data_IF_587186310946
#
_entry.id   IF_587186310946
#
_cell.length_a   1.000
_cell.length_b   1.000
_cell.length_c   1.000
_cell.angle_alpha   90.00
_cell.angle_beta   90.00
_cell.angle_gamma   90.00
#
_symmetry.space_group_name_H-M   'P 1'
#
loop_
_entity.id
_entity.type
_entity.pdbx_description
1 polymer ?
#
# COMPACT_ATOMS: atom_id res chain seq x y z
N UNK A 1 12.75 41.29 -80.16
CA UNK A 1 12.90 39.73 -80.40
C UNK A 1 13.88 39.03 -80.29
N UNK A 2 13.47 38.09 -78.93
CA UNK A 2 13.93 37.02 -78.12
C UNK A 2 13.38 36.58 -77.35
N UNK A 3 13.14 35.10 -77.31
CA UNK A 3 12.75 34.43 -77.02
C UNK A 3 12.31 34.01 -75.92
N UNK A 4 11.28 33.46 -75.30
CA UNK A 4 11.14 32.45 -73.70
C UNK A 4 11.73 31.31 -73.60
N UNK A 5 12.61 31.20 -72.52
CA UNK A 5 13.01 30.50 -71.83
C UNK A 5 12.18 29.68 -70.83
N UNK A 6 11.60 28.63 -71.48
CA UNK A 6 10.69 27.42 -70.84
C UNK A 6 11.80 26.21 -70.38
N UNK A 7 11.16 25.38 -69.30
CA UNK A 7 12.22 24.33 -68.98
C UNK A 7 13.71 24.95 -67.92
N UNK A 8 13.44 24.68 -66.40
CA UNK A 8 13.85 23.61 -65.81
C UNK A 8 13.78 23.88 -63.88
N UNK A 9 12.44 23.64 -63.95
CA UNK A 9 11.18 23.31 -62.36
C UNK A 9 11.11 21.92 -62.33
N UNK A 10 13.09 20.88 -61.89
CA UNK A 10 12.63 20.07 -61.40
C UNK A 10 13.86 19.74 -60.77
N UNK A 11 13.94 20.78 -60.10
CA UNK A 11 15.48 19.80 -58.74
C UNK A 11 14.93 20.55 -57.22
N UNK A 12 14.18 19.85 -56.29
CA UNK A 12 14.44 19.83 -54.76
C UNK A 12 13.05 18.99 -54.67
N UNK A 13 13.63 17.81 -54.54
CA UNK A 13 12.56 16.46 -54.40
C UNK A 13 13.62 16.21 -52.78
N UNK A 14 12.87 17.69 -51.94
CA UNK A 14 14.10 17.32 -50.78
C UNK A 14 12.87 16.37 -49.67
N UNK A 15 13.44 15.19 -49.48
CA UNK A 15 13.20 14.63 -47.93
C UNK A 15 12.62 15.48 -47.19
N UNK A 16 12.09 15.27 -46.83
CA UNK A 16 11.13 15.83 -45.70
C UNK A 16 9.85 15.08 -45.28
N UNK A 17 10.45 13.68 -44.00
CA UNK A 17 9.46 13.47 -43.16
C UNK A 17 8.40 12.45 -43.46
N UNK A 18 8.65 10.95 -43.73
CA UNK A 18 7.98 10.28 -43.31
C UNK A 18 7.85 10.13 -41.62
N UNK A 19 7.21 10.23 -40.93
CA UNK A 19 7.21 10.16 -39.78
C UNK A 19 6.72 8.71 -39.45
N UNK A 20 7.46 7.56 -38.89
CA UNK A 20 6.37 6.53 -38.56
C UNK A 20 5.48 6.61 -37.70
N UNK A 21 4.16 6.32 -38.18
CA UNK A 21 3.05 6.36 -37.24
C UNK A 21 3.54 5.26 -35.73
N UNK A 22 3.94 6.50 -34.97
CA UNK A 22 4.07 5.79 -33.44
C UNK A 22 2.61 5.01 -33.60
N UNK A 23 2.39 3.69 -33.14
CA UNK A 23 1.68 3.02 -32.68
C UNK A 23 1.16 3.76 -31.40
N UNK A 24 -0.03 4.17 -31.67
CA UNK A 24 -0.98 4.34 -30.29
C UNK A 24 -0.93 3.05 -30.23
N UNK A 25 -0.58 2.65 -29.27
CA UNK A 25 -0.97 1.21 -28.37
C UNK A 25 -1.70 1.78 -27.84
N UNK A 26 -2.94 1.85 -27.99
CA UNK A 26 -3.74 1.58 -27.04
C UNK A 26 -3.37 0.41 -25.97
N UNK A 27 -2.69 1.19 -24.90
CA UNK A 27 -2.65 0.19 -23.89
C UNK A 27 -4.31 -0.12 -23.48
N UNK A 28 -4.36 -1.25 -23.69
CA UNK A 28 -6.22 -1.92 -23.36
C UNK A 28 -5.87 -1.52 -22.27
N UNK A 29 -7.52 -0.45 -21.77
CA UNK A 29 -7.46 -0.40 -20.20
C UNK A 29 -7.61 -2.02 -20.07
N UNK A 30 -6.63 -2.28 -18.82
CA UNK A 30 -6.63 -3.60 -18.03
C UNK A 30 -7.95 -3.80 -17.28
N UNK A 31 -9.52 -4.64 -18.01
CA UNK A 31 -10.63 -4.69 -17.33
C UNK A 31 -9.88 -5.63 -16.38
N UNK A 32 -10.95 -5.14 -15.39
CA UNK A 32 -10.53 -6.43 -14.13
C UNK A 32 -11.13 -7.59 -14.25
N UNK A 33 -10.50 -8.50 -15.26
CA UNK A 33 -10.95 -9.56 -15.32
C UNK A 33 -10.99 -10.89 -14.46
N UNK A 34 -11.36 -11.93 -14.75
CA UNK A 34 -11.45 -13.65 -13.20
C UNK A 34 -9.93 -13.44 -12.85
N UNK A 35 -9.05 -13.13 -13.40
CA UNK A 35 -7.64 -13.60 -12.89
C UNK A 35 -7.52 -12.22 -11.81
N UNK A 36 -7.49 -11.07 -11.38
CA UNK A 36 -7.98 -10.26 -10.36
C UNK A 36 -8.82 -10.57 -8.85
N UNK A 37 -9.83 -11.58 -9.54
CA UNK A 37 -10.54 -12.14 -9.00
C UNK A 37 -9.87 -13.11 -7.94
N UNK A 38 -9.21 -13.68 -8.40
CA UNK A 38 -8.16 -14.80 -7.67
C UNK A 38 -7.15 -14.32 -6.71
N UNK A 39 -6.59 -12.60 -7.37
CA UNK A 39 -5.95 -11.95 -6.38
C UNK A 39 -6.24 -11.20 -5.32
N UNK A 40 -7.89 -11.07 -5.83
CA UNK A 40 -8.44 -10.53 -4.51
C UNK A 40 -9.11 -11.76 -3.33
N UNK A 41 -9.26 -12.60 -3.65
CA UNK A 41 -9.81 -14.03 -2.78
C UNK A 41 -8.29 -14.44 -2.21
N UNK A 42 -7.57 -14.61 -2.52
CA UNK A 42 -5.89 -14.68 -1.88
C UNK A 42 -6.04 -14.04 -1.14
N UNK A 43 -5.75 -12.40 -1.09
CA UNK A 43 -5.70 -11.12 -0.77
C UNK A 43 -6.15 -11.47 0.53
N UNK A 44 -7.52 -11.28 0.23
CA UNK A 44 -8.56 -11.56 1.73
C UNK A 44 -8.62 -12.94 2.36
N UNK A 45 -7.95 -13.89 2.11
CA UNK A 45 -7.56 -14.83 3.06
C UNK A 45 -6.23 -15.05 3.43
N UNK A 46 -5.07 -14.27 3.15
CA UNK A 46 -4.06 -14.01 3.93
C UNK A 46 -4.54 -13.10 5.22
N UNK A 47 -5.32 -12.21 5.48
CA UNK A 47 -5.93 -11.46 5.67
C UNK A 47 -6.55 -12.34 7.01
N UNK A 48 -7.51 -12.92 6.68
CA UNK A 48 -7.76 -13.75 8.07
C UNK A 48 -7.19 -14.95 8.37
N UNK A 49 -6.01 -15.26 7.83
CA UNK A 49 -4.68 -15.97 8.27
C UNK A 49 -4.02 -14.87 9.44
N UNK A 50 -4.00 -14.02 9.22
CA UNK A 50 -3.43 -12.58 9.44
C UNK A 50 -4.15 -12.20 11.14
N UNK A 51 -4.99 -12.69 10.97
CA UNK A 51 -6.12 -12.12 11.89
C UNK A 51 -5.87 -13.14 13.54
N UNK A 52 -6.18 -14.28 12.99
CA UNK A 52 -5.44 -15.65 13.51
C UNK A 52 -4.21 -15.89 13.91
N UNK A 53 -3.56 -15.44 12.99
CA UNK A 53 -2.06 -15.73 13.80
C UNK A 53 -2.04 -14.81 14.65
N UNK A 54 -2.56 -13.51 14.66
CA UNK A 54 -2.25 -12.69 16.08
C UNK A 54 -3.28 -12.73 17.12
N UNK A 55 -4.23 -13.62 17.01
CA UNK A 55 -5.19 -14.11 18.03
C UNK A 55 -4.33 -15.26 18.50
N UNK A 56 -3.08 -15.78 17.96
CA UNK A 56 -2.65 -17.21 18.48
C UNK A 56 -0.60 -16.50 18.81
N UNK A 57 -0.73 -15.20 19.25
CA UNK A 57 0.16 -14.75 19.10
C UNK A 57 1.72 -14.84 18.63
N UNK A 58 0.99 -14.99 17.56
CA UNK A 58 2.48 -15.25 16.23
C UNK A 58 2.41 -14.34 15.22
N UNK A 59 3.12 -13.24 15.90
CA UNK A 59 3.59 -11.24 15.72
C UNK A 59 4.02 -11.87 14.17
N UNK A 60 5.18 -12.43 14.26
CA UNK A 60 6.33 -13.12 12.88
C UNK A 60 5.60 -13.04 11.91
N UNK A 61 4.66 -13.94 11.55
CA UNK A 61 3.69 -14.79 10.47
C UNK A 61 2.71 -13.86 10.56
N UNK A 62 2.17 -13.16 11.42
CA UNK A 62 1.01 -12.70 10.54
C UNK A 62 1.20 -11.27 10.03
N UNK A 63 2.54 -10.92 10.68
CA UNK A 63 3.17 -9.53 9.47
C UNK A 63 3.56 -9.85 7.91
N UNK A 64 4.37 -11.02 7.97
CA UNK A 64 4.44 -12.34 6.65
C UNK A 64 2.85 -11.87 6.07
N UNK A 65 2.15 -12.51 6.74
CA UNK A 65 1.27 -12.58 5.61
C UNK A 65 0.61 -10.89 5.32
N UNK A 66 0.13 -10.39 6.04
CA UNK A 66 -0.34 -8.82 6.10
C UNK A 66 0.48 -8.28 4.92
N UNK A 67 1.80 -8.47 5.08
CA UNK A 67 2.89 -7.96 3.96
C UNK A 67 2.50 -8.73 2.35
N UNK A 68 2.00 -9.81 2.41
CA UNK A 68 1.73 -10.41 1.25
C UNK A 68 0.29 -10.16 0.49
N UNK A 69 -0.50 -9.76 1.70
CA UNK A 69 -1.94 -9.41 1.64
C UNK A 69 -1.73 -7.91 0.89
N UNK A 70 -0.97 -6.95 1.32
CA UNK A 70 -0.81 -5.38 1.06
C UNK A 70 -0.01 -5.54 -0.25
N UNK A 71 0.75 -6.80 -0.83
CA UNK A 71 1.58 -6.90 -2.45
C UNK A 71 0.24 -7.22 -2.96
N UNK A 72 -0.50 -8.21 -2.49
CA UNK A 72 -1.93 -8.23 -3.90
C UNK A 72 -2.89 -7.20 -3.78
N UNK A 73 -3.26 -6.47 -2.65
CA UNK A 73 -4.29 -5.23 -2.83
C UNK A 73 -3.64 -4.13 -3.76
N UNK A 74 -1.75 -4.01 -3.67
CA UNK A 74 -1.24 -2.87 -4.43
C UNK A 74 -1.19 -3.00 -5.67
N UNK A 75 -1.79 -4.49 -5.72
CA UNK A 75 -1.47 -4.59 -7.79
C UNK A 75 -2.82 -4.79 -8.32
N UNK A 76 -3.79 -4.90 -7.19
CA UNK A 76 -5.13 -4.52 -7.77
C UNK A 76 -4.96 -3.21 -7.64
N UNK A 77 -4.94 -2.19 -6.55
CA UNK A 77 -5.38 -0.75 -6.59
C UNK A 77 -4.64 -0.16 -7.79
N UNK A 78 -3.49 -0.76 -8.39
CA UNK A 78 -3.14 -0.25 -9.69
C UNK A 78 -3.61 -0.71 -11.04
N UNK A 79 -4.34 -1.85 -10.99
CA UNK A 79 -4.80 -2.60 -12.38
C UNK A 79 -6.05 -2.14 -12.27
N UNK A 80 -6.46 -2.21 -11.28
CA UNK A 80 -8.42 -1.93 -11.06
C UNK A 80 -8.58 -0.72 -10.41
N UNK A 81 -7.88 -0.45 -10.57
CA UNK A 81 -7.67 1.31 -9.57
C UNK A 81 -9.58 2.52 -10.60
N UNK A 82 -9.02 2.57 -11.74
CA UNK A 82 -9.97 3.41 -12.49
C UNK A 82 -11.00 2.65 -12.30
N UNK A 83 -11.35 1.12 -12.97
CA UNK A 83 -12.79 0.56 -12.64
C UNK A 83 -13.33 0.35 -11.28
N UNK A 84 -12.82 0.65 -10.48
CA UNK A 84 -13.21 0.76 -8.68
C UNK A 84 -13.79 2.71 -8.42
N UNK A 85 -13.23 3.07 -9.36
CA UNK A 85 -13.59 4.60 -8.91
C UNK A 85 -14.90 4.96 -10.08
N UNK A 86 -14.98 4.13 -10.91
CA UNK A 86 -16.57 4.13 -11.36
C UNK A 86 -17.59 3.76 -10.90
N UNK A 87 -17.30 2.82 -9.89
CA UNK A 87 -18.43 2.30 -8.49
C UNK A 87 -18.29 2.89 -7.62
N UNK A 88 -19.67 3.53 -7.30
CA UNK A 88 -19.89 4.17 -6.04
C UNK A 88 -19.47 3.17 -4.82
N UNK A 89 -19.58 3.02 -3.94
CA UNK A 89 -19.87 2.12 -2.83
C UNK A 89 -20.91 2.20 -2.30
N UNK A 90 -21.75 0.82 -1.91
CA UNK A 90 -22.98 1.00 -0.75
C UNK A 90 -22.92 1.72 0.18
N UNK A 91 -23.63 2.15 0.72
CA UNK A 91 -23.91 2.71 2.19
C UNK A 91 -23.21 2.28 3.24
N UNK A 92 -23.63 0.71 3.21
CA UNK A 92 -22.90 -0.50 4.14
C UNK A 92 -21.68 -0.36 4.04
N UNK A 93 -21.04 -0.48 2.39
CA UNK A 93 -19.54 -0.45 2.31
C UNK A 93 -18.36 0.89 3.08
N UNK A 94 -19.50 1.63 2.58
CA UNK A 94 -18.89 3.17 2.90
C UNK A 94 -19.03 3.81 4.53
N UNK A 95 -19.69 3.19 5.56
CA UNK A 95 -19.86 2.54 6.99
C UNK A 95 -18.97 1.76 6.99
N UNK A 96 -18.13 0.27 6.42
CA UNK A 96 -17.18 -0.33 6.90
C UNK A 96 -15.89 0.37 6.74
N UNK A 97 -16.43 0.73 5.37
CA UNK A 97 -14.86 1.63 4.93
C UNK A 97 -14.58 2.63 5.95
N UNK A 98 -15.62 3.57 6.52
CA UNK A 98 -15.06 5.00 7.43
C UNK A 98 -14.56 4.02 8.71
N UNK A 99 -15.51 3.12 9.52
CA UNK A 99 -14.91 2.10 10.74
C UNK A 99 -13.61 1.88 10.48
N UNK A 100 -13.08 1.08 9.36
CA UNK A 100 -12.05 0.24 9.61
C UNK A 100 -11.11 1.53 9.55
N UNK A 101 -10.94 2.24 8.90
CA UNK A 101 -10.19 3.53 8.94
C UNK A 101 -10.07 4.40 10.03
N UNK A 102 -11.18 4.57 10.67
CA UNK A 102 -11.02 5.15 11.92
C UNK A 102 -10.31 4.00 13.04
N UNK A 103 -10.54 2.74 12.57
CA UNK A 103 -9.94 1.55 13.52
C UNK A 103 -8.04 1.62 13.43
N UNK A 104 -7.98 1.77 11.76
CA UNK A 104 -6.34 1.84 11.15
C UNK A 104 -6.00 3.00 11.93
N UNK A 105 -6.28 4.48 11.95
CA UNK A 105 -5.45 5.54 12.82
C UNK A 105 -5.40 5.21 14.17
N UNK A 106 -6.67 4.83 14.72
CA UNK A 106 -6.71 4.85 16.09
C UNK A 106 -5.55 3.84 16.87
N UNK A 107 -5.42 3.23 16.06
CA UNK A 107 -5.08 1.72 16.37
C UNK A 107 -3.17 2.40 16.16
N UNK A 108 -3.06 3.01 14.72
CA UNK A 108 -1.80 3.71 14.69
C UNK A 108 -0.69 4.53 15.89
N UNK A 109 -2.14 5.42 15.72
CA UNK A 109 -1.55 6.53 16.86
C UNK A 109 -1.29 6.25 18.35
N UNK A 110 -1.82 4.94 18.99
CA UNK A 110 -1.53 4.21 19.87
C UNK A 110 -0.26 3.55 19.65
N UNK A 111 0.43 2.99 18.21
CA UNK A 111 1.10 2.71 18.38
C UNK A 111 2.57 3.19 18.09
N UNK A 112 2.41 4.45 17.91
CA UNK A 112 3.41 5.23 17.86
C UNK A 112 3.59 6.28 19.16
N UNK A 113 2.62 6.20 20.10
CA UNK A 113 2.74 6.51 20.97
C UNK A 113 3.94 5.61 22.27
N UNK A 114 3.43 4.45 22.27
CA UNK A 114 4.07 3.28 22.81
C UNK A 114 5.62 3.86 21.77
N UNK A 115 5.69 3.61 21.03
CA UNK A 115 7.03 3.54 20.44
C UNK A 115 7.67 5.04 21.12
N UNK A 116 7.47 5.96 20.97
CA UNK A 116 7.94 7.08 21.65
C UNK A 116 7.87 7.20 22.78
N UNK A 117 7.51 6.73 23.48
CA UNK A 117 7.48 6.60 24.91
C UNK A 117 8.62 5.25 24.98
N UNK A 118 8.79 4.45 24.43
CA UNK A 118 9.62 3.43 24.68
C UNK A 118 11.28 3.97 24.11
N UNK A 119 10.95 4.89 23.08
CA UNK A 119 12.62 5.78 22.64
C UNK A 119 12.51 6.58 23.96
N UNK A 120 12.10 7.16 24.67
CA UNK A 120 11.92 7.75 25.69
C UNK A 120 12.49 7.21 26.73
N UNK A 121 12.35 5.96 27.41
CA UNK A 121 12.85 4.87 28.71
C UNK A 121 14.46 4.71 28.01
N UNK A 122 14.18 4.39 26.89
CA UNK A 122 15.77 3.77 26.41
C UNK A 122 16.80 4.94 26.53
N UNK A 123 16.62 6.28 25.97
CA UNK A 123 17.63 7.37 26.68
C UNK A 123 17.80 7.78 27.88
N UNK A 124 16.18 7.26 29.18
CA UNK A 124 16.65 7.65 30.27
C UNK A 124 17.02 6.40 30.68
N UNK A 125 17.25 5.04 30.16
CA UNK A 125 18.33 4.12 30.82
C UNK A 125 19.35 4.26 30.11
N UNK A 126 20.05 4.85 29.04
CA UNK A 126 21.54 5.58 28.70
C UNK A 126 21.43 6.47 29.65
N UNK A 127 21.17 7.04 30.04
CA UNK A 127 21.38 8.37 31.66
C UNK A 127 21.22 7.43 32.68
N UNK A 128 20.59 6.96 33.16
CA UNK A 128 20.65 6.21 34.36
C UNK A 128 21.79 5.33 34.60
N UNK A 129 22.44 4.57 33.56
CA UNK A 129 23.67 3.75 33.31
C UNK A 129 24.58 5.04 33.29
N UNK A 130 24.71 5.75 32.73
CA UNK A 130 26.00 6.52 32.77
C UNK A 130 26.21 7.01 34.24
N UNK A 131 24.65 7.38 34.94
CA UNK A 131 24.96 7.68 36.59
C UNK A 131 25.01 6.53 37.75
N UNK A 132 25.47 5.55 37.14
CA UNK A 132 25.93 4.00 38.05
C UNK A 132 24.52 4.06 38.39
N UNK A 133 23.01 4.08 38.37
CA UNK A 133 22.08 3.54 38.40
C UNK A 133 21.60 2.16 37.31
N UNK A 134 22.61 1.50 37.75
CA UNK A 134 22.37 -0.14 37.32
C UNK A 134 20.79 -0.77 36.86
N UNK A 135 20.21 -0.90 38.34
CA UNK A 135 18.91 -1.33 38.39
C UNK A 135 17.77 -0.67 37.81
N UNK A 136 18.10 0.91 37.68
CA UNK A 136 17.09 1.53 37.31
C UNK A 136 17.31 1.44 35.44
N UNK A 137 18.51 1.58 35.48
CA UNK A 137 18.59 1.24 33.81
C UNK A 137 18.32 0.17 33.24
N UNK A 138 18.13 -1.08 34.00
CA UNK A 138 17.70 -2.34 33.90
C UNK A 138 16.04 -2.22 33.21
N UNK A 139 15.61 -1.62 34.61
CA UNK A 139 14.01 -1.56 34.42
C UNK A 139 13.46 -0.66 33.47
N UNK A 140 14.14 0.28 33.11
CA UNK A 140 14.01 0.81 32.23
C UNK A 140 13.86 0.54 30.72
N UNK A 141 15.19 -0.20 30.56
CA UNK A 141 14.97 -0.88 29.37
C UNK A 141 14.37 -2.08 29.39
N UNK A 142 13.51 -3.00 30.31
CA UNK A 142 12.78 -4.17 29.76
C UNK A 142 11.67 -3.15 29.76
N UNK A 143 11.22 -1.97 30.31
CA UNK A 143 9.56 -1.33 30.02
C UNK A 143 9.54 -1.20 28.45
N UNK A 144 10.73 -0.66 28.15
CA UNK A 144 10.54 0.39 26.66
C UNK A 144 11.17 -0.86 25.64
N UNK A 145 11.45 -2.23 25.58
CA UNK A 145 10.94 -4.03 25.33
C UNK A 145 9.69 -3.94 25.38
N UNK A 146 9.23 -3.70 26.25
CA UNK A 146 7.51 -4.28 26.36
C UNK A 146 6.70 -3.18 25.80
N UNK A 147 7.37 -1.87 25.61
CA UNK A 147 6.40 -0.88 24.97
C UNK A 147 6.35 -0.89 23.29
N UNK A 148 7.91 -1.28 22.87
CA UNK A 148 8.15 -1.94 21.28
C UNK A 148 7.42 -2.94 20.94
N UNK A 149 7.27 -4.43 22.02
CA UNK A 149 6.74 -5.21 21.40
C UNK A 149 5.18 -5.22 21.48
N UNK A 150 4.48 -4.31 22.11
CA UNK A 150 3.28 -3.86 22.45
C UNK A 150 3.07 -2.94 20.64
N UNK A 151 3.99 -2.00 21.14
CA UNK A 151 3.82 -1.10 19.47
C UNK A 151 3.71 -2.16 17.92
N UNK A 152 4.83 -2.70 18.04
CA UNK A 152 4.67 -3.97 17.34
C UNK A 152 3.17 -4.56 16.86
N UNK A 153 2.96 -5.09 17.96
CA UNK A 153 1.04 -6.03 17.77
C UNK A 153 0.52 -4.77 16.92
N UNK A 154 0.04 -3.25 17.72
CA UNK A 154 -0.55 -2.52 17.06
C UNK A 154 -0.42 -2.12 15.88
N UNK A 155 1.13 -1.99 15.44
CA UNK A 155 1.25 -1.39 13.52
C UNK A 155 0.45 -2.73 12.79
N UNK A 156 0.91 -3.93 13.56
CA UNK A 156 0.43 -4.61 12.76
C UNK A 156 -1.45 -4.84 12.38
N UNK A 157 -1.92 -4.54 13.79
CA UNK A 157 -3.26 -4.54 14.07
C UNK A 157 -3.98 -3.74 12.90
N UNK A 158 -3.22 -2.11 13.06
CA UNK A 158 -3.74 -1.05 12.19
C UNK A 158 -3.72 -1.36 10.60
N UNK A 159 -2.66 -1.84 10.19
CA UNK A 159 -2.46 -2.19 8.70
C UNK A 159 -3.05 -3.96 8.26
N UNK A 160 -3.79 -4.36 8.75
CA UNK A 160 -4.90 -5.37 9.18
C UNK A 160 -6.36 -4.64 8.76
N UNK A 161 -6.30 -3.59 9.88
CA UNK A 161 -8.00 -3.00 9.26
C UNK A 161 -7.77 -1.39 8.03
N UNK A 162 -6.39 -1.41 7.72
CA UNK A 162 -6.21 -1.29 6.24
C UNK A 162 -6.61 -1.28 5.16
N UNK A 163 -5.76 -2.74 5.13
CA UNK A 163 -6.18 -3.92 4.18
C UNK A 163 -7.58 -4.36 4.02
N UNK A 164 -8.42 -4.38 5.07
CA UNK A 164 -9.88 -4.79 5.33
C UNK A 164 -10.93 -3.34 4.53
N UNK A 165 -10.08 -2.80 4.40
CA UNK A 165 -10.89 -0.84 3.76
C UNK A 165 -10.34 -1.75 2.00
N UNK A 166 -9.32 -1.65 1.51
CA UNK A 166 -9.00 -2.48 0.58
C UNK A 166 -10.02 -3.44 0.06
N UNK A 167 -10.27 -4.59 0.78
CA UNK A 167 -11.02 -5.77 0.87
C UNK A 167 -12.67 -5.18 0.94
N UNK A 168 -13.29 -4.25 1.09
CA UNK A 168 -14.09 -3.64 0.89
C UNK A 168 -14.45 -2.97 -0.48
N UNK A 169 -13.22 -2.09 -0.77
CA UNK A 169 -12.90 -1.44 -1.86
C UNK A 169 -12.94 -2.22 -3.10
N UNK A 170 -12.42 -3.76 -3.23
CA UNK A 170 -12.56 -4.29 -4.24
C UNK A 170 -13.25 -5.62 -4.42
N UNK A 171 -14.45 -5.58 -3.43
CA UNK A 171 -15.49 -6.95 -3.10
C UNK A 171 -16.00 -7.00 -4.33
N UNK A 172 -16.50 -6.14 -5.47
CA UNK A 172 -17.06 -6.76 -6.60
C UNK A 172 -16.36 -7.58 -7.77
N UNK A 173 -14.78 -7.60 -7.55
CA UNK A 173 -14.25 -8.33 -7.67
C UNK A 173 -14.49 -10.22 -7.36
N UNK A 174 -15.15 -10.28 -6.41
CA UNK A 174 -15.56 -11.68 -5.95
C UNK A 174 -17.17 -11.25 -5.04
N UNK A 175 -18.07 -10.87 -5.77
CA UNK A 175 -19.34 -10.64 -5.64
C UNK A 175 -20.52 -11.83 -5.08
#
# INVERSE_FOLDING_TARGET
MLLPRMLCLLACLAMLLILPPALLAQQAKPDCGPDHAILYKRAVSLLDQAEKKMAGRYTAEAKALVKEANNLFSILTKECGPTQKERQLTDQEMQQESINKKLAADTLGKAESLEESAKAKEKQSDQAEAKGQKELSVDLQRKAKAEYEQAHVLFIKSQIHALRTQQVIFRFLAP
#
